data_IF_817171140541
#
_entry.id   IF_817171140541
#
_cell.length_a   1.000
_cell.length_b   1.000
_cell.length_c   1.000
_cell.angle_alpha   90.00
_cell.angle_beta   90.00
_cell.angle_gamma   90.00
#
_symmetry.space_group_name_H-M   'P 1'
#
loop_
_entity.id
_entity.type
_entity.pdbx_description
1 polymer ?
#
# COMPACT_ATOMS: atom_id res chain seq x y z
N UNK A 1 1.43 35.64 35.15
CA UNK A 1 2.08 34.34 35.53
C UNK A 1 1.71 32.95 34.88
N UNK A 2 0.81 32.22 36.03
CA UNK A 2 0.17 31.28 35.62
C UNK A 2 -0.94 30.80 34.65
N UNK A 3 -1.45 32.21 34.24
CA UNK A 3 -2.52 32.31 33.22
C UNK A 3 -1.65 32.51 31.79
N UNK A 4 -0.50 32.84 31.91
CA UNK A 4 0.10 33.11 30.89
C UNK A 4 0.91 31.28 30.01
N UNK A 5 1.26 30.95 30.97
CA UNK A 5 2.16 29.65 30.65
C UNK A 5 0.85 28.57 30.07
N UNK A 6 -0.25 28.66 30.51
CA UNK A 6 -1.26 27.84 30.39
C UNK A 6 -2.43 28.23 28.93
N UNK A 7 -2.22 29.46 28.43
CA UNK A 7 -2.10 29.95 26.72
C UNK A 7 -1.35 29.32 25.94
N UNK A 8 0.00 29.38 26.18
CA UNK A 8 1.17 28.96 25.95
C UNK A 8 1.17 27.51 25.60
N UNK A 9 1.32 26.74 26.61
CA UNK A 9 0.50 25.17 26.33
C UNK A 9 -0.74 24.81 24.96
N UNK A 10 -1.96 26.07 25.37
CA UNK A 10 -3.11 25.73 24.70
C UNK A 10 -2.61 25.74 23.21
N UNK A 11 -1.76 26.94 23.11
CA UNK A 11 -1.09 27.57 21.96
C UNK A 11 -0.17 25.93 21.39
N UNK A 12 0.54 25.47 22.39
CA UNK A 12 1.28 24.56 21.56
C UNK A 12 0.20 22.78 20.83
N UNK A 13 -0.28 23.25 22.20
CA UNK A 13 -1.28 21.55 21.69
C UNK A 13 -1.73 21.54 20.83
N UNK A 14 -2.17 23.14 20.46
CA UNK A 14 -3.53 23.11 19.18
C UNK A 14 -2.34 23.60 17.82
N UNK A 15 -1.10 23.83 17.83
CA UNK A 15 -0.28 23.66 16.99
C UNK A 15 0.48 22.33 16.69
N UNK A 16 0.50 21.32 17.30
CA UNK A 16 0.91 19.48 17.40
C UNK A 16 -0.62 19.15 17.10
N UNK A 17 -1.86 19.79 17.26
CA UNK A 17 -2.62 18.76 16.62
C UNK A 17 -3.09 19.54 15.30
N UNK A 18 -2.77 20.37 14.77
CA UNK A 18 -2.86 20.89 13.67
C UNK A 18 -2.01 20.36 12.81
N UNK A 19 -0.96 19.83 13.25
CA UNK A 19 0.55 19.20 12.37
C UNK A 19 -0.12 17.53 12.05
N UNK A 20 -0.89 17.07 12.92
CA UNK A 20 -1.22 15.80 13.28
C UNK A 20 -2.17 15.85 12.31
N UNK A 21 -2.85 16.41 11.74
CA UNK A 21 -4.31 16.53 11.06
C UNK A 21 -3.86 16.60 9.59
N UNK A 22 -2.93 17.71 9.35
CA UNK A 22 -2.19 17.03 8.20
C UNK A 22 -1.09 16.53 7.23
N UNK A 23 -0.57 15.72 8.54
CA UNK A 23 0.04 14.61 8.42
C UNK A 23 -0.84 13.58 8.02
N UNK A 24 -2.41 13.54 8.83
CA UNK A 24 -3.38 12.66 8.53
C UNK A 24 -4.02 12.79 6.78
N UNK A 25 -3.98 14.38 6.65
CA UNK A 25 -4.37 14.57 5.06
C UNK A 25 -3.37 13.79 3.72
N UNK A 26 -1.77 13.86 4.50
CA UNK A 26 -0.89 13.46 3.56
C UNK A 26 -0.81 12.04 3.47
N UNK A 27 -0.94 11.17 4.86
CA UNK A 27 -1.19 10.15 4.35
C UNK A 27 -2.25 9.68 3.90
N UNK A 28 -3.49 9.83 3.77
CA UNK A 28 -4.48 9.49 2.99
C UNK A 28 -4.21 9.67 1.03
N UNK A 29 -4.06 10.64 0.89
CA UNK A 29 -3.33 11.36 -0.63
C UNK A 29 -1.86 10.12 -1.27
N UNK A 30 -1.38 10.11 -0.29
CA UNK A 30 -0.38 8.94 -0.76
C UNK A 30 -1.14 7.41 -0.74
N UNK A 31 -1.93 7.38 0.32
CA UNK A 31 -2.91 6.24 0.42
C UNK A 31 -4.12 6.56 -1.35
N UNK A 32 -4.09 6.98 -1.70
CA UNK A 32 -4.86 7.15 -2.70
C UNK A 32 -4.24 7.26 -4.10
N UNK A 33 -2.77 7.94 -4.12
CA UNK A 33 -2.01 7.65 -4.98
C UNK A 33 -2.02 6.40 -5.16
N UNK A 34 -1.11 5.28 -4.20
CA UNK A 34 -1.16 3.74 -4.50
C UNK A 34 -2.47 3.10 -4.39
N UNK A 35 -3.57 3.81 -4.20
CA UNK A 35 -4.29 2.77 -4.42
C UNK A 35 -5.01 2.92 -5.80
N UNK A 36 -4.70 4.04 -6.90
CA UNK A 36 -4.47 4.57 -7.65
C UNK A 36 -3.27 3.55 -8.67
N UNK A 37 -2.24 3.00 -8.29
CA UNK A 37 -1.38 2.80 -8.90
C UNK A 37 -2.15 0.96 -8.72
N UNK A 38 -1.81 0.74 -7.46
CA UNK A 38 -2.77 -0.67 -7.72
C UNK A 38 -3.91 -1.14 -8.11
N UNK A 39 -4.73 -0.24 -8.50
CA UNK A 39 -5.66 -0.21 -9.27
C UNK A 39 -6.71 -0.99 -7.87
N UNK A 40 -7.82 0.08 -7.85
CA UNK A 40 -8.70 -0.10 -6.97
C UNK A 40 -9.46 -0.58 -7.66
N UNK A 41 -10.35 -2.13 -7.24
CA UNK A 41 -11.46 -2.93 -7.74
C UNK A 41 -13.11 -1.66 -7.38
N UNK A 42 -13.28 -1.23 -9.11
CA UNK A 42 -14.13 -0.34 -9.07
C UNK A 42 -15.19 -1.39 -8.96
N UNK A 43 -16.45 -0.92 -8.70
CA UNK A 43 -17.87 -1.42 -8.48
C UNK A 43 -17.91 -2.17 -9.75
N UNK A 44 -17.80 -1.75 -11.20
CA UNK A 44 -17.70 -2.06 -12.31
C UNK A 44 -17.02 -3.79 -12.21
N UNK A 45 -15.68 -3.38 -11.96
CA UNK A 45 -14.72 -4.92 -11.97
C UNK A 45 -15.23 -5.70 -11.08
N UNK A 46 -16.27 -5.50 -9.81
CA UNK A 46 -16.70 -6.35 -9.18
C UNK A 46 -18.00 -6.94 -9.56
N UNK A 47 -18.89 -6.28 -10.63
CA UNK A 47 -19.95 -7.00 -11.08
C UNK A 47 -19.08 -7.83 -12.44
N UNK A 48 -18.56 -7.19 -13.02
CA UNK A 48 -17.88 -8.05 -14.50
C UNK A 48 -17.44 -9.66 -13.60
N UNK A 49 -16.50 -9.66 -12.49
CA UNK A 49 -16.32 -10.61 -11.77
C UNK A 49 -17.42 -12.03 -11.43
N UNK A 50 -18.48 -11.20 -11.23
CA UNK A 50 -19.78 -12.01 -10.82
C UNK A 50 -20.46 -12.32 -11.87
N UNK A 51 -20.64 -11.56 -12.44
CA UNK A 51 -20.87 -12.03 -14.27
C UNK A 51 -20.51 -13.20 -14.66
N UNK A 52 -19.14 -13.31 -14.74
CA UNK A 52 -17.64 -14.02 -15.29
C UNK A 52 -18.06 -15.09 -14.66
N UNK A 53 -18.34 -15.89 -13.03
CA UNK A 53 -17.81 -16.54 -12.59
C UNK A 53 -19.55 -17.44 -12.51
N UNK A 54 -20.61 -16.32 -12.76
CA UNK A 54 -21.93 -17.01 -13.39
C UNK A 54 -21.63 -17.80 -14.54
N UNK A 55 -20.87 -17.05 -15.56
CA UNK A 55 -20.98 -17.00 -17.09
C UNK A 55 -20.55 -18.85 -17.31
N UNK A 56 -19.37 -18.88 -16.30
CA UNK A 56 -18.61 -20.42 -16.16
C UNK A 56 -19.77 -21.41 -15.48
N UNK A 57 -20.43 -20.80 -14.37
CA UNK A 57 -20.82 -21.96 -13.77
C UNK A 57 -22.39 -22.33 -15.10
N UNK A 58 -22.63 -21.28 -15.62
CA UNK A 58 -23.47 -21.76 -16.45
C UNK A 58 -22.93 -22.83 -18.01
N UNK A 59 -21.23 -22.36 -18.13
CA UNK A 59 -20.93 -23.03 -19.08
C UNK A 59 -20.39 -24.84 -18.54
N UNK A 60 -20.48 -24.78 -17.03
CA UNK A 60 -20.38 -26.49 -16.84
C UNK A 60 -21.95 -26.58 -16.21
N UNK A 61 -22.81 -26.02 -16.04
CA UNK A 61 -24.04 -26.66 -16.33
C UNK A 61 -24.42 -27.41 -17.39
N UNK A 62 -24.02 -26.50 -18.67
CA UNK A 62 -24.82 -26.79 -19.97
C UNK A 62 -23.53 -27.93 -20.51
N UNK A 63 -22.54 -27.97 -19.98
CA UNK A 63 -21.81 -29.02 -20.20
C UNK A 63 -22.05 -30.36 -20.12
N UNK A 64 -22.33 -30.21 -18.55
CA UNK A 64 -23.34 -31.93 -17.72
C UNK A 64 -24.28 -31.84 -18.67
N UNK A 65 -25.32 -31.04 -19.31
CA UNK A 65 -26.77 -31.50 -20.09
C UNK A 65 -26.44 -32.15 -21.36
N UNK A 66 -25.44 -31.72 -22.16
CA UNK A 66 -24.95 -32.01 -23.75
C UNK A 66 -24.14 -33.19 -24.01
N UNK A 67 -24.54 -33.84 -24.88
CA UNK A 67 -23.82 -34.76 -25.95
C UNK A 67 -21.82 -34.48 -25.61
N UNK A 68 -21.40 -35.91 -25.68
CA UNK A 68 -19.66 -35.99 -25.35
C UNK A 68 -18.85 -35.19 -26.73
N UNK A 69 -19.30 -34.95 -27.36
CA UNK A 69 -18.72 -33.53 -28.57
C UNK A 69 -18.98 -32.82 -27.94
N UNK A 70 -19.95 -31.84 -27.40
CA UNK A 70 -20.22 -30.51 -27.54
C UNK A 70 -19.54 -30.44 -25.86
N UNK A 71 -19.99 -31.82 -25.02
CA UNK A 71 -18.89 -31.61 -23.39
C UNK A 71 -17.82 -31.17 -23.53
N UNK A 72 -16.62 -32.00 -24.59
CA UNK A 72 -15.57 -31.84 -24.59
C UNK A 72 -15.62 -30.27 -25.01
N UNK A 73 -15.86 -29.55 -25.69
CA UNK A 73 -15.46 -28.41 -26.50
C UNK A 73 -15.61 -27.45 -25.51
N UNK A 74 -17.15 -27.25 -24.95
CA UNK A 74 -17.46 -26.18 -23.56
C UNK A 74 -16.41 -26.29 -22.54
N UNK A 75 -15.65 -27.42 -21.89
CA UNK A 75 -14.84 -27.73 -21.39
C UNK A 75 -13.55 -27.10 -21.53
N UNK A 76 -13.30 -26.81 -22.76
CA UNK A 76 -11.98 -26.70 -23.56
C UNK A 76 -11.87 -25.13 -23.12
N UNK A 77 -13.23 -24.84 -23.71
CA UNK A 77 -13.55 -22.99 -23.62
C UNK A 77 -13.58 -22.53 -22.22
N UNK A 78 -14.39 -23.14 -21.37
CA UNK A 78 -14.27 -22.55 -19.85
C UNK A 78 -12.78 -22.77 -19.44
N UNK A 79 -11.44 -23.64 -19.38
CA UNK A 79 -10.65 -23.82 -19.32
C UNK A 79 -9.44 -22.56 -19.78
N UNK A 80 -9.44 -22.22 -20.95
CA UNK A 80 -9.39 -21.08 -21.70
C UNK A 80 -9.59 -20.13 -21.15
N UNK A 81 -10.80 -19.74 -20.90
CA UNK A 81 -11.67 -18.69 -20.23
C UNK A 81 -11.12 -18.20 -18.95
N UNK A 82 -10.82 -19.05 -18.25
CA UNK A 82 -10.32 -18.81 -16.78
C UNK A 82 -8.46 -18.47 -16.88
N UNK A 83 -8.24 -19.57 -17.98
CA UNK A 83 -6.18 -19.38 -17.91
C UNK A 83 -6.36 -17.83 -18.38
N UNK A 84 -6.94 -17.56 -19.29
CA UNK A 84 -7.15 -15.96 -19.81
C UNK A 84 -7.28 -15.06 -18.66
N UNK A 85 -8.19 -15.32 -17.65
CA UNK A 85 -7.99 -14.49 -16.72
C UNK A 85 -7.58 -14.42 -15.44
N UNK A 86 -6.91 -15.65 -15.29
CA UNK A 86 -6.06 -16.03 -14.01
C UNK A 86 -4.61 -14.98 -15.25
N UNK A 87 -3.97 -15.30 -16.40
CA UNK A 87 -3.19 -14.07 -16.85
C UNK A 87 -3.56 -12.47 -16.69
N UNK A 88 -4.70 -12.22 -16.75
CA UNK A 88 -4.66 -10.92 -16.83
C UNK A 88 -5.12 -10.69 -15.00
N UNK A 89 -5.29 -11.10 -14.05
CA UNK A 89 -5.03 -10.89 -12.69
C UNK A 89 -3.52 -10.52 -12.47
N UNK A 90 -2.85 -11.41 -12.97
CA UNK A 90 -1.42 -11.64 -12.77
C UNK A 90 -0.69 -10.72 -13.67
N UNK A 91 -1.30 -9.95 -14.51
CA UNK A 91 -0.46 -8.83 -14.98
C UNK A 91 -1.21 -7.45 -14.69
N UNK A 92 -1.83 -7.36 -13.56
CA UNK A 92 -2.66 -6.18 -12.91
C UNK A 92 -1.59 -6.31 -11.42
N UNK A 93 -1.53 -7.58 -10.79
CA UNK A 93 -0.91 -7.47 -9.91
C UNK A 93 0.56 -7.79 -10.06
N UNK A 94 1.45 -7.97 -11.10
CA UNK A 94 2.62 -7.33 -11.40
C UNK A 94 3.01 -6.06 -10.93
N UNK A 95 1.65 -5.18 -11.55
CA UNK A 95 2.09 -3.58 -11.56
C UNK A 95 2.21 -3.05 -9.96
N UNK A 96 1.41 -3.81 -8.77
CA UNK A 96 0.97 -3.37 -7.76
C UNK A 96 2.80 -3.92 -7.38
N UNK A 97 3.11 -4.92 -7.10
CA UNK A 97 3.81 -5.45 -6.89
C UNK A 97 5.35 -4.94 -6.66
N UNK A 98 5.72 -4.58 -8.13
CA UNK A 98 6.63 -3.45 -8.36
C UNK A 98 6.34 -2.18 -7.72
N UNK A 99 5.29 -1.51 -7.54
CA UNK A 99 4.85 -0.70 -6.75
C UNK A 99 5.17 -0.83 -4.90
N UNK A 100 4.75 -1.88 -4.52
CA UNK A 100 5.37 -2.35 -3.23
C UNK A 100 6.76 -2.32 -2.75
N UNK A 101 7.68 -2.92 -3.53
CA UNK A 101 8.97 -3.06 -4.06
C UNK A 101 9.62 -1.76 -4.18
N UNK A 102 9.10 -0.57 -4.48
CA UNK A 102 9.64 0.31 -5.29
C UNK A 102 9.33 1.83 -3.75
N UNK A 103 8.27 1.00 -3.07
CA UNK A 103 8.08 2.38 -1.68
C UNK A 103 8.87 1.35 -0.47
N UNK A 104 9.12 0.21 -0.95
CA UNK A 104 10.27 -0.61 0.50
C UNK A 104 11.16 -0.01 0.30
N UNK A 105 11.93 0.26 -0.96
CA UNK A 105 13.79 0.37 -0.95
C UNK A 105 13.77 1.86 -0.99
N UNK A 106 12.40 2.75 -1.38
CA UNK A 106 12.50 3.89 -0.58
C UNK A 106 12.79 4.46 0.85
N UNK A 107 12.13 3.60 1.04
CA UNK A 107 11.65 3.30 3.06
C UNK A 107 13.18 3.06 3.78
N UNK A 108 13.00 1.76 2.95
CA UNK A 108 14.52 1.29 3.14
C UNK A 108 15.84 2.49 2.98
N UNK A 109 16.22 3.18 1.84
CA UNK A 109 16.58 3.92 2.20
C UNK A 109 17.25 5.08 2.67
N UNK A 110 15.46 5.64 3.33
CA UNK A 110 15.39 6.74 4.16
C UNK A 110 15.60 6.61 5.55
N UNK A 111 15.42 4.98 6.02
CA UNK A 111 15.44 5.02 7.26
C UNK A 111 17.13 4.48 7.17
N UNK A 112 17.31 4.20 6.48
CA UNK A 112 19.37 4.22 6.28
C UNK A 112 20.14 5.50 7.00
N UNK A 113 19.68 6.32 6.16
CA UNK A 113 20.12 7.92 6.29
C UNK A 113 19.39 8.49 7.74
N UNK A 114 18.57 8.78 8.11
CA UNK A 114 18.03 8.51 9.88
C UNK A 114 18.86 8.02 10.37
N UNK A 115 19.52 6.73 10.51
CA UNK A 115 20.53 6.01 11.20
C UNK A 115 21.64 6.23 11.11
N UNK A 116 22.12 6.78 9.94
CA UNK A 116 23.48 7.84 9.47
C UNK A 116 23.61 9.28 10.50
N UNK A 117 22.70 9.80 10.58
CA UNK A 117 22.21 10.94 11.05
C UNK A 117 22.76 10.88 13.06
N UNK A 118 21.41 10.13 13.06
CA UNK A 118 21.40 9.56 14.43
C UNK A 118 22.72 8.96 15.34
N UNK A 119 23.60 8.38 14.33
CA UNK A 119 24.95 7.85 15.00
C UNK A 119 25.89 9.04 14.20
N UNK A 120 25.78 9.90 13.84
CA UNK A 120 26.77 11.42 14.11
C UNK A 120 26.08 12.04 14.99
N UNK A 121 25.15 12.21 15.39
CA UNK A 121 24.60 12.97 16.39
C UNK A 121 25.19 12.16 17.57
N UNK A 122 25.30 10.42 17.68
CA UNK A 122 25.97 9.97 18.87
C UNK A 122 26.96 10.76 19.11
N UNK A 123 27.94 10.52 17.77
CA UNK A 123 29.45 10.84 18.10
C UNK A 123 29.74 12.28 18.12
N UNK A 124 28.95 13.40 18.17
CA UNK A 124 29.31 14.65 18.33
C UNK A 124 28.90 14.30 19.55
N UNK A 125 27.60 14.23 20.28
CA UNK A 125 27.73 14.40 22.05
C UNK A 125 28.10 13.44 22.49
N UNK A 126 29.01 12.12 22.57
CA UNK A 126 30.29 11.97 22.57
C UNK A 126 31.54 12.68 23.19
N UNK A 127 31.74 12.92 21.63
CA UNK A 127 32.76 14.32 21.71
C UNK A 127 32.99 15.11 22.53
N UNK A 128 31.83 16.16 22.61
CA UNK A 128 31.22 17.15 23.54
C UNK A 128 31.69 16.78 24.89
N UNK A 129 30.87 15.65 25.42
CA UNK A 129 31.36 15.24 26.79
C UNK A 129 32.48 14.97 27.19
N UNK A 130 33.50 14.19 26.12
CA UNK A 130 34.79 14.60 26.69
C UNK A 130 35.71 15.63 26.60
N UNK A 131 35.46 16.30 25.99
CA UNK A 131 35.49 17.95 25.58
C UNK A 131 35.60 19.10 27.18
N UNK A 132 34.48 18.45 27.56
CA UNK A 132 34.27 19.18 29.50
C UNK A 132 35.49 18.37 30.32
N UNK A 133 35.68 17.35 29.95
CA UNK A 133 36.65 16.56 30.72
C UNK A 133 37.83 16.46 31.01
N UNK A 134 38.45 17.29 29.80
CA UNK A 134 39.72 17.53 29.56
C UNK A 134 40.01 19.12 30.05
N UNK A 135 39.21 19.91 30.57
CA UNK A 135 39.89 21.32 30.90
C UNK A 135 39.81 21.68 32.58
N UNK A 136 39.44 20.25 33.37
CA UNK A 136 40.19 20.31 34.71
C UNK A 136 41.27 19.26 35.07
#
# INVERSE_FOLDING_TARGET
>A
MMIDHEKELEEEINELRQEIEDFRKEKERVRLIVGRIGGVPTFNSRVFNIIFVIAIFFCLIISVFTRDTLRLIALEVAIAAISAKLIYIMHNQARVNHFELWILSSLEWRINELHKKMNKLYEEIAQEGFSEQGDE
#
